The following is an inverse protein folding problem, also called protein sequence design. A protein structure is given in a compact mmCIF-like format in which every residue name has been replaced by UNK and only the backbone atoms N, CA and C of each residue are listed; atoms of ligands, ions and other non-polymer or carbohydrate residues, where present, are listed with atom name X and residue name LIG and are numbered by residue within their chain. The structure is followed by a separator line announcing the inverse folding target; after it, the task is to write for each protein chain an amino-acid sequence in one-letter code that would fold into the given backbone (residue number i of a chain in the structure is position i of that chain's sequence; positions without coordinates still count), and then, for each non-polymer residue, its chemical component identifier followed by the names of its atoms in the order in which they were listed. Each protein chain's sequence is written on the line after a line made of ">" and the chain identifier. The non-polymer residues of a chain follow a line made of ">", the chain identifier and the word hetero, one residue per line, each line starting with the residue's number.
data_IF_477485365370
#
_entry.id   IF_477485365370
#
_cell.length_a   1.000
_cell.length_b   1.000
_cell.length_c   1.000
_cell.angle_alpha   90.00
_cell.angle_beta   90.00
_cell.angle_gamma   90.00
#
_symmetry.space_group_name_H-M   'P 1'
#
loop_
_entity.id
_entity.type
_entity.pdbx_description
1 polymer ?
#
# COMPACT_ATOMS: atom_id res chain seq x y z
N UNK A 1 -4.01 7.28 -8.54
CA UNK A 1 -3.59 6.44 -9.53
C UNK A 1 -1.91 6.02 -8.86
N UNK A 2 -1.46 5.02 -8.83
CA UNK A 2 0.04 4.33 -8.94
C UNK A 2 0.50 3.98 -10.12
N UNK A 3 1.72 4.38 -9.97
CA UNK A 3 2.31 4.25 -11.38
C UNK A 3 4.01 4.06 -10.90
N UNK A 4 5.00 2.67 -11.28
CA UNK A 4 5.98 2.49 -11.30
C UNK A 4 7.48 2.75 -11.67
N UNK A 5 8.62 3.16 -11.69
CA UNK A 5 9.51 3.68 -13.36
C UNK A 5 10.39 2.91 -12.74
N UNK A 6 11.20 2.13 -13.38
CA UNK A 6 12.17 1.15 -13.02
C UNK A 6 13.71 1.82 -13.60
N UNK A 7 14.74 2.57 -12.19
CA UNK A 7 15.27 3.00 -12.99
C UNK A 7 16.67 2.44 -12.74
N UNK A 8 18.31 3.01 -13.10
CA UNK A 8 19.39 1.96 -13.09
C UNK A 8 19.75 2.36 -11.82
N UNK A 9 19.38 3.05 -10.67
CA UNK A 9 18.83 3.55 -9.28
C UNK A 9 17.95 2.71 -8.59
N UNK A 10 16.51 2.08 -8.70
CA UNK A 10 15.60 1.29 -8.24
C UNK A 10 14.08 1.82 -9.09
N UNK A 11 13.88 1.78 -8.18
CA UNK A 11 11.54 1.67 -8.34
C UNK A 11 11.47 3.11 -8.13
N UNK A 12 11.24 4.06 -8.71
CA UNK A 12 10.64 5.14 -8.27
C UNK A 12 8.79 5.02 -8.48
N UNK A 13 7.92 5.29 -7.22
CA UNK A 13 6.65 5.43 -7.10
C UNK A 13 5.86 6.82 -7.16
N UNK A 14 4.90 6.88 -8.72
CA UNK A 14 4.77 7.89 -8.98
C UNK A 14 2.77 7.90 -8.12
N UNK A 15 2.61 8.63 -7.47
CA UNK A 15 1.60 8.80 -6.68
C UNK A 15 1.06 10.16 -7.20
N UNK A 16 -0.36 9.56 -8.23
CA UNK A 16 -1.59 10.94 -7.73
C UNK A 16 -2.85 10.29 -6.85
N UNK A 17 -2.75 11.39 -6.05
CA UNK A 17 -3.96 11.64 -4.74
C UNK A 17 -5.09 11.45 -5.72
N UNK A 18 -6.32 10.63 -5.09
CA UNK A 18 -7.51 10.77 -5.43
C UNK A 18 -8.47 12.21 -4.96
N UNK A 19 -8.01 13.09 -4.28
CA UNK A 19 -8.52 13.87 -4.30
C UNK A 19 -8.15 15.40 -5.09
N UNK A 20 -8.97 16.02 -5.10
CA UNK A 20 -8.84 17.32 -6.29
C UNK A 20 -7.43 18.22 -5.93
N UNK A 21 -7.70 18.49 -4.79
CA UNK A 21 -6.63 18.99 -4.05
C UNK A 21 -5.13 18.43 -3.95
N UNK A 22 -3.99 18.20 -4.30
CA UNK A 22 -3.19 17.25 -4.53
C UNK A 22 -2.36 18.40 -3.42
N UNK A 23 -2.32 19.01 -3.43
CA UNK A 23 -1.17 19.96 -2.41
C UNK A 23 -1.44 19.33 -0.87
N UNK A 24 -2.05 18.63 -0.46
CA UNK A 24 -2.38 18.47 1.15
C UNK A 24 -1.68 17.51 1.20
N UNK A 25 -1.17 16.31 0.23
CA UNK A 25 0.06 15.62 0.33
C UNK A 25 1.63 16.69 0.72
N UNK A 26 1.65 17.75 -0.19
CA UNK A 26 3.14 18.55 0.18
C UNK A 26 2.90 19.24 1.47
N UNK A 27 1.62 19.82 1.65
CA UNK A 27 1.21 20.46 3.19
C UNK A 27 1.79 19.33 4.64
N UNK A 28 1.51 18.14 4.78
CA UNK A 28 1.51 17.23 4.83
C UNK A 28 2.98 16.96 5.59
N UNK A 29 3.67 16.99 4.14
CA UNK A 29 5.20 16.72 4.22
C UNK A 29 5.81 17.58 4.96
N UNK A 30 5.51 19.05 4.41
CA UNK A 30 5.89 20.43 5.34
C UNK A 30 6.02 20.40 6.73
N UNK A 31 4.30 19.87 6.98
CA UNK A 31 4.25 20.15 8.70
C UNK A 31 4.91 19.03 9.29
N UNK A 32 4.81 17.49 9.07
CA UNK A 32 4.99 16.76 9.83
C UNK A 32 6.37 15.89 9.07
N UNK A 33 7.33 16.08 8.34
CA UNK A 33 8.17 15.33 7.43
C UNK A 33 7.93 13.82 6.64
N UNK A 34 6.74 13.64 7.28
CA UNK A 34 5.98 12.53 6.87
C UNK A 34 4.50 12.71 6.54
N UNK A 35 3.91 11.36 5.69
CA UNK A 35 2.35 11.70 5.09
C UNK A 35 2.35 10.27 4.58
N UNK A 36 1.06 9.95 5.26
CA UNK A 36 0.00 8.56 5.07
C UNK A 36 -0.54 8.44 3.88
N UNK A 37 -0.38 7.54 2.94
CA UNK A 37 -0.92 7.52 1.94
C UNK A 37 -1.70 6.50 1.69
N UNK A 38 -2.92 6.66 2.27
CA UNK A 38 -4.15 5.92 2.31
C UNK A 38 -4.75 5.59 0.87
N UNK A 39 -5.28 4.06 0.91
CA UNK A 39 -5.92 3.67 -0.39
C UNK A 39 -4.74 3.54 -1.79
N UNK A 40 -3.52 2.91 -1.77
CA UNK A 40 -2.90 2.59 -2.66
C UNK A 40 -2.58 1.35 -2.49
N UNK A 41 -3.28 0.16 -1.79
CA UNK A 41 -3.25 -0.94 -1.73
C UNK A 41 -4.45 -1.71 -1.98
N UNK A 42 -4.58 -3.03 -2.31
CA UNK A 42 -6.05 -3.68 -2.77
C UNK A 42 -5.95 -5.20 -2.21
N UNK A 43 -6.26 -5.48 -1.11
CA UNK A 43 -6.25 -6.51 -0.70
C UNK A 43 -7.90 -7.59 -0.97
N UNK A 44 -7.95 -9.04 -0.62
CA UNK A 44 -8.89 -9.57 -1.01
C UNK A 44 -8.78 -10.14 0.49
N UNK A 45 -9.84 -10.99 0.66
CA UNK A 45 -10.57 -11.65 1.83
C UNK A 45 -9.34 -12.69 2.10
N UNK A 46 -8.83 -13.43 0.82
CA UNK A 46 -7.80 -14.26 1.10
C UNK A 46 -6.31 -13.77 1.44
N UNK A 47 -6.28 -12.79 1.29
CA UNK A 47 -4.61 -12.57 1.40
C UNK A 47 -4.67 -12.16 3.16
N UNK A 48 -5.89 -11.79 3.93
CA UNK A 48 -6.40 -11.74 5.24
C UNK A 48 -5.33 -13.17 5.94
N UNK A 49 -4.31 -12.76 6.88
CA UNK A 49 -3.36 -13.86 7.83
C UNK A 49 -4.21 -13.88 8.99
N UNK A 50 -4.94 -12.97 9.37
CA UNK A 50 -5.65 -13.10 11.16
C UNK A 50 -6.93 -12.54 11.03
N UNK A 51 -8.01 -13.45 10.31
CA UNK A 51 -9.54 -12.85 10.42
C UNK A 51 -9.95 -12.64 11.51
N UNK A 52 -10.64 -11.53 12.12
CA UNK A 52 -11.61 -11.58 13.63
C UNK A 52 -12.20 -12.49 14.11
N UNK A 53 -12.04 -12.83 15.33
CA UNK A 53 -12.83 -13.72 15.70
C UNK A 53 -14.27 -13.02 16.32
N UNK A 54 -15.03 -13.88 16.40
CA UNK A 54 -16.76 -12.89 16.72
C UNK A 54 -16.54 -12.04 17.65
N UNK A 55 -16.08 -12.00 18.91
CA UNK A 55 -15.61 -11.08 19.74
C UNK A 55 -14.24 -10.13 19.94
N UNK A 56 -13.95 -10.23 18.69
CA UNK A 56 -12.57 -9.00 18.73
C UNK A 56 -13.01 -7.90 18.69
N UNK A 57 -12.24 -7.39 19.60
CA UNK A 57 -11.92 -5.97 20.06
C UNK A 57 -11.26 -5.07 19.05
N UNK A 58 -11.97 -4.51 18.39
CA UNK A 58 -11.13 -3.51 16.97
C UNK A 58 -10.29 -2.63 17.61
N UNK A 59 -10.74 -2.06 18.82
CA UNK A 59 -9.29 -0.94 19.34
C UNK A 59 -8.13 -1.09 19.14
N UNK A 60 -7.51 -2.24 20.03
CA UNK A 60 -6.44 -2.78 19.71
C UNK A 60 -5.68 -3.57 18.11
N UNK A 61 -7.25 -3.79 17.26
CA UNK A 61 -6.78 -5.00 16.37
C UNK A 61 -5.95 -4.33 15.54
N UNK A 62 -5.07 -5.17 14.47
CA UNK A 62 -4.06 -4.56 13.39
C UNK A 62 -4.67 -6.06 12.67
N UNK A 63 -5.24 -5.43 11.23
CA UNK A 63 -5.01 -6.39 10.05
C UNK A 63 -3.64 -6.59 9.18
N UNK A 64 -3.82 -8.06 9.34
CA UNK A 64 -2.27 -8.27 8.72
C UNK A 64 -2.68 -9.39 7.28
N UNK A 65 -2.20 -8.53 6.29
CA UNK A 65 -2.52 -9.15 4.93
C UNK A 65 -1.06 -9.49 4.42
N UNK A 66 -1.22 -11.17 3.27
CA UNK A 66 0.22 -11.02 3.06
C UNK A 66 0.27 -10.08 1.48
N UNK A 67 1.53 -9.40 1.29
CA UNK A 67 2.05 -8.64 0.50
C UNK A 67 2.32 -9.01 -0.39
N UNK A 68 3.14 -10.44 -0.35
CA UNK A 68 3.77 -10.58 -0.91
C UNK A 68 4.77 -11.77 -1.19
N UNK A 69 5.19 -12.72 -1.79
CA UNK A 69 6.40 -14.13 -1.40
C UNK A 69 7.66 -14.36 -2.23
N UNK A 70 8.35 -14.68 -1.09
CA UNK A 70 9.64 -15.21 -1.20
C UNK A 70 9.80 -15.88 -2.80
N UNK A 71 10.35 -15.75 -3.70
CA UNK A 71 10.91 -16.41 -4.79
C UNK A 71 12.15 -16.26 -5.16
N UNK A 72 13.40 -17.35 -4.38
CA UNK A 72 14.63 -17.13 -4.30
C UNK A 72 15.22 -15.39 -3.94
N UNK A 73 15.93 -14.54 -4.13
CA UNK A 73 16.04 -13.54 -3.85
C UNK A 73 15.61 -12.65 -4.11
N UNK A 74 13.98 -12.45 -4.29
CA UNK A 74 13.39 -11.81 -4.93
C UNK A 74 11.64 -11.97 -3.77
N UNK A 75 11.53 -10.80 -3.89
CA UNK A 75 9.82 -10.44 -3.50
C UNK A 75 9.20 -10.58 -4.22
N UNK A 76 7.90 -11.30 -4.96
CA UNK A 76 6.88 -11.42 -6.03
C UNK A 76 5.59 -10.71 -5.07
N UNK A 77 5.55 -9.76 -5.56
CA UNK A 77 4.13 -8.67 -5.08
C UNK A 77 3.05 -9.02 -6.30
N UNK A 78 1.93 -9.38 -6.20
CA UNK A 78 0.74 -9.88 -7.06
C UNK A 78 0.20 -8.23 -7.24
N UNK A 79 0.00 -8.23 -8.66
CA UNK A 79 0.00 -6.98 -9.31
C UNK A 79 -1.47 -6.48 -8.93
N UNK A 80 -2.46 -7.10 -8.98
CA UNK A 80 -3.78 -6.67 -8.18
C UNK A 80 -3.54 -5.75 -6.75
N UNK A 81 -2.65 -6.30 -5.82
CA UNK A 81 -2.60 -5.38 -5.15
C UNK A 81 -2.30 -3.86 -4.88
N UNK A 82 -1.32 -3.48 -5.97
CA UNK A 82 -0.76 -2.19 -6.33
C UNK A 82 -2.12 -1.91 -7.62
N UNK A 83 -2.84 -2.21 -8.12
CA UNK A 83 -4.20 -1.96 -8.98
C UNK A 83 -3.36 -1.88 -10.20
N UNK A 84 -2.35 -2.79 -10.61
CA UNK A 84 -1.55 -3.13 -12.16
C UNK A 84 -2.30 -4.04 -12.69
N UNK A 85 -2.53 -3.15 -13.86
CA UNK A 85 -3.27 -4.91 -15.05
C UNK A 85 -1.85 -5.06 -15.82
N UNK A 86 -1.53 -6.54 -15.72
CA UNK A 86 -0.41 -7.55 -15.96
C UNK A 86 -1.02 -7.75 -17.37
#
# INVERSE_FOLDING_TARGET
>A
MIDFITTNKGIVLKYEPETADTSWVWNELKTHSTVIISKVFYFNINDLLNPPSPNQDFDSYFYEFQFGTFRGDYTVIPSYILNIQN
#
